data_IF_836442168668
#
_entry.id   IF_836442168668
#
_cell.length_a   1.000
_cell.length_b   1.000
_cell.length_c   1.000
_cell.angle_alpha   90.00
_cell.angle_beta   90.00
_cell.angle_gamma   90.00
#
_symmetry.space_group_name_H-M   'P 1'
#
loop_
_entity.id
_entity.type
_entity.pdbx_description
1 polymer ?
#
# COMPACT_ATOMS: atom_id res chain seq x y z
N UNK A 1 -18.60 22.09 -25.58
CA UNK A 1 -19.24 22.24 -24.49
C UNK A 1 -18.36 21.07 -23.46
N UNK A 2 -17.54 22.02 -22.67
CA UNK A 2 -16.73 20.87 -22.15
C UNK A 2 -17.45 21.17 -20.57
N UNK A 3 -17.16 19.56 -20.31
CA UNK A 3 -17.58 19.25 -18.88
C UNK A 3 -16.77 18.06 -18.06
N UNK A 4 -15.33 18.38 -18.35
CA UNK A 4 -14.22 17.94 -17.43
C UNK A 4 -14.01 18.83 -15.69
N UNK A 5 -14.96 17.64 -15.27
CA UNK A 5 -14.63 18.27 -13.64
C UNK A 5 -13.69 17.48 -13.13
N UNK A 6 -12.11 18.39 -12.54
CA UNK A 6 -11.24 17.39 -12.45
C UNK A 6 -11.81 16.80 -10.96
N UNK A 7 -11.60 15.18 -11.30
CA UNK A 7 -11.82 14.04 -10.19
C UNK A 7 -11.47 14.82 -8.82
N UNK A 8 -11.73 15.15 -7.42
CA UNK A 8 -11.49 15.90 -6.72
C UNK A 8 -10.03 14.55 -6.08
N UNK A 9 -8.75 14.75 -5.92
CA UNK A 9 -7.98 14.21 -5.34
C UNK A 9 -7.99 14.02 -4.02
N UNK A 10 -9.02 13.11 -3.85
CA UNK A 10 -8.99 13.24 -2.18
C UNK A 10 -7.90 12.29 -1.66
N UNK A 11 -6.93 13.65 -0.53
CA UNK A 11 -5.60 13.13 -0.07
C UNK A 11 -6.41 12.96 1.53
N UNK A 12 -6.54 11.73 1.40
CA UNK A 12 -6.16 10.92 2.79
C UNK A 12 -4.76 10.67 3.61
N UNK A 13 -4.31 11.59 4.43
CA UNK A 13 -2.85 11.50 5.41
C UNK A 13 -3.01 10.84 6.52
N UNK A 14 -4.47 9.87 6.58
CA UNK A 14 -4.55 8.51 7.72
C UNK A 14 -5.51 7.79 7.02
N UNK A 15 -5.02 6.70 7.05
CA UNK A 15 -6.15 5.40 6.54
C UNK A 15 -5.33 4.30 6.12
N UNK A 16 -5.93 2.75 6.37
CA UNK A 16 -7.54 2.53 6.58
C UNK A 16 -7.50 1.85 7.13
N UNK A 17 -8.98 1.46 7.76
CA UNK A 17 -9.27 -0.02 7.79
C UNK A 17 -8.70 -1.39 8.94
N UNK A 18 -8.98 -1.52 9.94
CA UNK A 18 -8.45 -2.61 10.65
C UNK A 18 -8.34 -4.09 9.51
N UNK A 19 -7.32 -4.55 9.73
CA UNK A 19 -7.16 -5.84 9.58
C UNK A 19 -8.68 -6.97 10.56
N UNK A 20 -9.14 -7.96 9.43
CA UNK A 20 -10.12 -9.00 9.90
C UNK A 20 -9.40 -9.49 11.04
N UNK A 21 -10.23 -9.49 12.25
CA UNK A 21 -9.78 -10.18 13.57
C UNK A 21 -9.35 -12.18 13.35
N UNK A 22 -9.98 -12.38 12.79
CA UNK A 22 -9.81 -13.93 11.94
C UNK A 22 -8.73 -14.05 10.95
N UNK A 23 -7.81 -13.28 10.49
CA UNK A 23 -7.11 -13.46 9.54
C UNK A 23 -5.01 -13.51 10.40
N UNK A 24 -4.35 -14.64 9.74
CA UNK A 24 -3.16 -14.43 10.56
C UNK A 24 -2.07 -13.94 9.48
N UNK A 25 -1.40 -13.55 9.80
CA UNK A 25 0.22 -13.45 9.16
C UNK A 25 0.87 -14.86 8.71
N UNK A 26 1.12 -14.98 7.34
CA UNK A 26 1.56 -15.74 6.46
C UNK A 26 3.16 -15.62 6.17
N UNK A 27 3.07 -14.76 5.44
CA UNK A 27 4.46 -14.03 4.34
C UNK A 27 4.69 -12.63 5.39
N UNK A 28 5.93 -12.33 4.88
CA UNK A 28 6.30 -11.07 5.23
C UNK A 28 7.38 -10.77 3.91
N UNK A 29 7.55 -9.91 3.28
CA UNK A 29 8.55 -9.73 2.18
C UNK A 29 8.90 -7.81 2.58
N UNK A 30 10.75 -8.07 2.36
CA UNK A 30 11.23 -9.34 2.01
C UNK A 30 11.27 -10.76 3.48
N UNK A 31 11.85 -11.53 3.22
CA UNK A 31 11.78 -12.68 4.49
C UNK A 31 12.63 -12.56 4.99
N UNK A 32 13.90 -12.10 5.39
CA UNK A 32 14.51 -11.44 6.23
C UNK A 32 14.19 -10.34 6.95
N UNK A 33 13.73 -10.40 8.24
CA UNK A 33 13.07 -9.41 9.25
C UNK A 33 13.73 -8.06 9.23
N UNK A 34 15.29 -7.99 9.03
CA UNK A 34 16.18 -6.96 8.88
C UNK A 34 16.25 -6.29 8.06
N UNK A 35 16.08 -6.79 6.85
CA UNK A 35 15.58 -6.14 5.68
C UNK A 35 14.40 -5.78 4.78
N UNK A 36 14.41 -4.82 4.29
CA UNK A 36 13.07 -3.48 3.65
C UNK A 36 13.73 -3.75 1.65
N UNK A 37 12.53 -3.38 1.42
CA UNK A 37 12.46 -3.10 0.23
C UNK A 37 12.35 -1.69 0.30
N UNK A 38 13.09 -0.76 -0.31
CA UNK A 38 13.72 0.09 -1.08
C UNK A 38 13.64 0.89 -2.73
N UNK A 39 13.82 1.95 -3.09
CA UNK A 39 13.48 2.61 -4.27
C UNK A 39 14.42 1.69 -5.39
N UNK A 40 15.28 1.18 -5.19
CA UNK A 40 15.89 0.20 -5.88
C UNK A 40 15.56 -1.29 -5.79
N UNK A 41 15.31 -1.82 -5.00
CA UNK A 41 14.91 -3.18 -4.40
C UNK A 41 13.16 -3.77 -4.78
N UNK A 42 12.50 -2.47 -4.48
CA UNK A 42 11.33 -2.63 -4.77
C UNK A 42 11.02 -3.64 -6.29
N UNK A 43 10.00 -4.57 -6.33
CA UNK A 43 9.73 -5.30 -7.38
C UNK A 43 8.91 -4.30 -8.58
N UNK A 44 9.66 -3.81 -9.44
CA UNK A 44 8.16 -3.12 -10.44
C UNK A 44 6.77 -3.16 -10.63
N UNK A 45 6.73 -4.59 -10.34
CA UNK A 45 4.82 -5.07 -10.25
C UNK A 45 4.37 -4.71 -9.52
N UNK A 46 5.26 -4.02 -8.63
CA UNK A 46 4.25 -3.03 -6.96
C UNK A 46 4.31 -1.47 -7.65
N UNK A 47 4.90 -0.98 -8.59
CA UNK A 47 4.92 -0.05 -9.03
C UNK A 47 3.43 0.37 -10.08
N UNK A 48 3.15 -0.51 -10.86
CA UNK A 48 2.07 -1.00 -11.98
C UNK A 48 0.52 -1.62 -11.05
N UNK A 49 -0.06 -0.96 -11.59
CA UNK A 49 -1.85 -1.75 -11.43
C UNK A 49 -1.61 -2.96 -10.57
N UNK A 50 -1.70 -3.46 -9.83
CA UNK A 50 -1.50 -4.82 -9.16
C UNK A 50 -3.27 -5.00 -7.84
N UNK A 51 -3.06 -6.32 -7.63
CA UNK A 51 -4.22 -6.45 -6.66
C UNK A 51 -3.57 -7.70 -5.65
N UNK A 52 -4.18 -7.95 -4.53
CA UNK A 52 -4.10 -9.60 -3.60
C UNK A 52 -5.29 -10.21 -4.52
N UNK A 53 -4.89 -11.51 -3.91
CA UNK A 53 -5.64 -12.73 -4.41
C UNK A 53 -7.15 -12.64 -3.32
N UNK A 54 -8.37 -13.30 -3.79
CA UNK A 54 -9.00 -13.30 -2.65
C UNK A 54 -9.20 -13.78 -1.92
N UNK A 55 -9.51 -13.86 -0.20
CA UNK A 55 -9.02 -14.03 1.23
C UNK A 55 -7.72 -13.49 1.50
N UNK A 56 -6.77 -12.73 0.66
CA UNK A 56 -5.27 -12.47 0.98
C UNK A 56 -5.49 -10.97 1.20
N UNK A 57 -5.34 -10.37 2.31
CA UNK A 57 -4.39 -8.94 2.69
C UNK A 57 -3.72 -8.75 3.08
N UNK A 58 -3.47 -7.56 2.71
CA UNK A 58 -1.95 -7.27 2.68
C UNK A 58 -2.27 -5.54 3.76
N UNK A 59 -0.29 -5.86 4.46
CA UNK A 59 -0.06 -4.40 5.18
C UNK A 59 1.33 -3.85 4.99
N UNK A 60 1.07 -2.77 4.36
CA UNK A 60 2.33 -1.36 4.12
C UNK A 60 2.47 -0.61 5.28
N UNK A 61 3.71 -0.65 6.05
CA UNK A 61 3.77 0.13 7.19
C UNK A 61 5.12 0.53 6.81
N UNK A 62 5.60 1.78 6.62
CA UNK A 62 7.01 2.35 6.32
C UNK A 62 7.36 2.26 7.90
N UNK A 63 9.20 2.16 7.51
CA UNK A 63 10.00 2.22 8.70
C UNK A 63 10.93 3.98 8.66
N UNK A 64 11.19 3.89 7.62
CA UNK A 64 11.92 5.49 7.42
C UNK A 64 11.47 5.87 5.79
N UNK A 65 11.30 6.90 5.69
CA UNK A 65 10.75 7.59 3.90
C UNK A 65 9.64 7.82 4.41
N UNK A 66 8.88 7.45 2.68
CA UNK A 66 7.42 8.04 2.74
C UNK A 66 7.14 7.32 1.53
N UNK A 67 5.88 6.87 1.43
CA UNK A 67 5.27 5.88 0.40
C UNK A 67 3.65 6.31 0.01
N UNK A 68 3.49 6.64 -1.31
CA UNK A 68 2.03 6.77 -1.55
C UNK A 68 1.33 5.53 -2.23
N UNK A 69 0.61 5.16 -1.19
CA UNK A 69 -0.51 4.01 -1.25
C UNK A 69 -1.17 4.72 -2.34
N UNK A 70 -1.90 4.01 -3.80
CA UNK A 70 -2.97 4.92 -4.03
C UNK A 70 -3.91 3.75 -4.95
N UNK A 71 -5.36 3.87 -4.32
CA UNK A 71 -6.46 2.66 -4.71
C UNK A 71 -7.03 3.29 -6.05
N UNK A 72 -7.15 2.18 -6.45
CA UNK A 72 -7.68 2.09 -7.98
C UNK A 72 -8.92 1.99 -8.75
N UNK A 73 -9.95 2.08 -7.93
CA UNK A 73 -11.65 1.57 -7.90
C UNK A 73 -12.40 2.54 -8.31
N UNK A 74 -13.58 2.73 -8.36
CA UNK A 74 -14.73 3.88 -8.58
C UNK A 74 -14.25 5.02 -8.41
N UNK A 75 -13.48 5.36 -7.26
CA UNK A 75 -12.70 6.34 -6.61
C UNK A 75 -11.02 6.57 -6.48
N UNK A 76 -10.57 7.18 -7.04
CA UNK A 76 -9.07 7.26 -6.93
C UNK A 76 -9.01 7.67 -5.70
N UNK A 77 -8.30 7.33 -4.44
CA UNK A 77 -7.73 7.48 -3.56
C UNK A 77 -5.86 7.46 -3.31
N UNK A 78 -5.87 8.79 -2.79
CA UNK A 78 -4.18 8.56 -2.09
C UNK A 78 -4.05 8.81 -1.06
N UNK A 79 -3.37 7.67 -0.19
CA UNK A 79 -2.46 7.43 1.09
C UNK A 79 -1.34 7.77 0.90
N UNK A 80 -0.97 8.68 1.69
CA UNK A 80 0.84 9.29 2.46
C UNK A 80 1.13 8.47 3.13
N UNK A 81 2.21 7.53 3.22
CA UNK A 81 2.34 7.08 4.57
C UNK A 81 4.12 6.89 4.76
N UNK A 82 4.08 7.06 6.32
CA UNK A 82 5.39 7.79 6.46
C UNK A 82 5.78 6.78 8.00
N UNK A 83 6.47 6.66 8.92
CA UNK A 83 7.08 5.69 9.76
C UNK A 83 5.96 5.65 11.18
N UNK A 84 5.07 7.25 10.81
CA UNK A 84 3.89 7.35 12.20
C UNK A 84 2.39 6.18 11.60
N UNK A 85 2.75 5.74 11.00
CA UNK A 85 1.44 5.10 9.83
C UNK A 85 1.10 4.11 9.39
N UNK A 86 0.54 3.45 8.91
CA UNK A 86 0.41 1.93 8.11
C UNK A 86 -1.02 1.72 7.15
N UNK A 87 -1.28 1.34 5.93
CA UNK A 87 -1.98 0.76 5.10
C UNK A 87 -2.64 -0.55 5.20
N UNK A 88 -3.94 -0.67 5.18
CA UNK A 88 -4.43 -2.28 4.88
C UNK A 88 -4.60 -1.74 3.83
N UNK A 89 -3.89 -3.32 2.85
CA UNK A 89 -4.70 -3.43 1.82
C UNK A 89 -5.79 -4.52 1.50
N UNK A 90 -6.54 -4.63 0.85
CA UNK A 90 -8.08 -5.40 0.80
C UNK A 90 -8.18 -6.24 0.15
N UNK A 91 -8.61 -6.94 0.23
CA UNK A 91 -8.33 -8.67 -0.55
C UNK A 91 -9.25 -7.98 -2.50
N UNK A 92 -8.16 -8.45 -3.23
CA UNK A 92 -9.16 -7.97 -4.41
C UNK A 92 -9.39 -6.32 -5.18
N UNK A 93 -8.94 -5.64 -4.07
CA UNK A 93 -8.90 -3.96 -4.27
C UNK A 93 -7.50 -3.52 -5.35
N UNK A 94 -7.70 -3.39 -6.17
CA UNK A 94 -6.83 -2.94 -6.88
C UNK A 94 -5.86 -1.88 -7.04
N UNK A 95 -4.71 -1.74 -6.38
CA UNK A 95 -3.62 -0.37 -6.34
C UNK A 95 -2.50 -0.21 -6.89
N UNK A 96 -2.00 0.63 -6.60
CA UNK A 96 -0.19 0.77 -7.05
C UNK A 96 0.36 1.62 -5.47
N UNK A 97 1.61 1.36 -5.58
CA UNK A 97 2.66 2.00 -4.40
C UNK A 97 3.43 2.59 -5.06
N UNK A 98 4.03 4.08 -4.76
CA UNK A 98 5.12 4.78 -5.54
C UNK A 98 5.82 5.35 -4.15
N UNK A 99 7.06 5.17 -4.17
CA UNK A 99 8.13 5.76 -3.40
C UNK A 99 8.01 7.35 -3.24
N UNK A 100 8.12 7.82 -2.26
CA UNK A 100 8.38 9.56 -1.89
C UNK A 100 9.23 9.99 -1.95
N UNK A 101 10.02 9.68 -0.99
CA UNK A 101 11.56 10.19 -0.64
C UNK A 101 12.56 8.63 -1.26
N UNK A 102 14.22 9.18 -1.05
CA UNK A 102 15.17 8.20 -1.35
C UNK A 102 15.70 7.23 -0.49
N UNK A 103 15.29 7.58 0.65
CA UNK A 103 15.16 7.10 1.96
C UNK A 103 14.25 5.87 2.35
N UNK A 104 13.58 5.67 1.75
CA UNK A 104 12.38 4.48 1.68
C UNK A 104 13.13 3.49 2.28
N UNK A 105 12.13 3.12 3.75
CA UNK A 105 12.22 1.36 3.71
C UNK A 105 11.23 1.04 4.46
N UNK A 106 10.79 -0.20 3.82
CA UNK A 106 9.21 -0.87 4.05
C UNK A 106 8.97 -2.64 4.10
N UNK A 107 8.59 -3.26 5.14
CA UNK A 107 8.18 -4.75 4.57
C UNK A 107 6.72 -4.66 4.15
N UNK A 108 6.65 -5.47 3.34
CA UNK A 108 5.13 -5.78 3.11
C UNK A 108 4.63 -7.08 3.93
N UNK A 109 3.53 -7.02 4.78
CA UNK A 109 3.46 -8.25 5.22
C UNK A 109 1.56 -8.54 4.74
N UNK A 110 1.42 -10.43 4.71
CA UNK A 110 0.27 -10.52 4.13
C UNK A 110 -0.36 -11.76 5.19
N UNK A 111 -1.56 -11.56 5.12
CA UNK A 111 -2.55 -12.20 6.05
C UNK A 111 -3.81 -12.97 5.32
N UNK A 112 -3.65 -14.05 5.79
CA UNK A 112 -4.89 -14.90 5.54
C UNK A 112 -6.01 -15.31 6.51
N UNK A 113 -7.25 -16.22 5.91
CA UNK A 113 -7.95 -16.76 7.16
C UNK A 113 -6.73 -18.20 7.48
#
# INVERSE_FOLDING_TARGET
MAWWKPIPKIRVVSGLEDLPTDVKAYKRLPKNAETFYNKDTLPMGLLSRHNTRAGVWGKLQVVEGELLYKVLESLVVDYFLDSSNYAVIQALLYHTIKPLTDDLQFPLTFFKK
#
